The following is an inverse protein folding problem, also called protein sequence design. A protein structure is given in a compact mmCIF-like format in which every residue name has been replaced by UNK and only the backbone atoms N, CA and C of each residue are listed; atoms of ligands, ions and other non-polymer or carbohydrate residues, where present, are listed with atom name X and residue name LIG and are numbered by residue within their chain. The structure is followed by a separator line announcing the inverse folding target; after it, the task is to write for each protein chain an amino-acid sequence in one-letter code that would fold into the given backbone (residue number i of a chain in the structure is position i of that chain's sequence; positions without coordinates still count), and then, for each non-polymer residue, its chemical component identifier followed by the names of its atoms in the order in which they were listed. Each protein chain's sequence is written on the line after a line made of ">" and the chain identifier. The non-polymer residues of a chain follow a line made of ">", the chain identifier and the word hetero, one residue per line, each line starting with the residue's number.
data_IF_244327835239
#
_entry.id   IF_244327835239
#
_cell.length_a   1.000
_cell.length_b   1.000
_cell.length_c   1.000
_cell.angle_alpha   90.00
_cell.angle_beta   90.00
_cell.angle_gamma   90.00
#
_symmetry.space_group_name_H-M   'P 1'
#
loop_
_entity.id
_entity.type
_entity.pdbx_description
1 polymer ?
#
# COMPACT_ATOMS: atom_id res chain seq x y z
N UNK A 1 9.31 1.92 -10.63
CA UNK A 1 10.18 2.25 -9.57
C UNK A 1 9.84 0.77 -8.29
N UNK A 2 10.41 1.27 -7.31
CA UNK A 2 11.07 -0.29 -6.33
C UNK A 2 9.74 0.18 -5.39
N UNK A 3 9.43 1.37 -5.02
CA UNK A 3 8.59 1.83 -3.82
C UNK A 3 6.90 2.44 -4.39
N UNK A 4 6.51 2.82 -3.69
CA UNK A 4 5.59 4.32 -3.64
C UNK A 4 5.07 5.01 -2.63
N UNK A 5 4.02 6.03 -2.38
CA UNK A 5 3.64 5.93 -0.89
C UNK A 5 2.36 5.51 -1.05
N UNK A 6 2.49 4.88 -0.30
CA UNK A 6 0.52 4.33 0.39
C UNK A 6 -0.06 5.03 1.13
N UNK A 7 -1.34 5.36 0.98
CA UNK A 7 -1.95 6.37 1.93
C UNK A 7 -2.75 5.83 2.38
N UNK A 8 -3.86 6.46 3.62
CA UNK A 8 -4.42 5.65 4.29
C UNK A 8 -6.03 5.42 3.31
N UNK A 9 -6.14 6.57 3.02
CA UNK A 9 -7.46 6.53 1.90
C UNK A 9 -7.20 5.09 1.17
N UNK A 10 -6.28 4.74 0.74
CA UNK A 10 -6.57 3.25 -0.05
C UNK A 10 -6.90 1.88 0.49
N UNK A 11 -6.08 1.81 2.17
CA UNK A 11 -6.96 0.85 3.22
C UNK A 11 -7.84 1.51 3.86
N UNK A 12 -8.65 2.54 3.77
CA UNK A 12 -10.01 2.89 3.99
C UNK A 12 -11.22 2.64 2.75
N UNK A 13 -10.39 2.27 1.36
CA UNK A 13 -11.08 2.01 0.46
C UNK A 13 -11.36 -0.03 0.69
N UNK A 14 -10.25 -0.22 0.59
CA UNK A 14 -9.93 -1.79 1.10
C UNK A 14 -10.65 -2.27 1.94
N UNK A 15 -10.47 -1.66 3.05
CA UNK A 15 -11.75 -2.26 4.05
C UNK A 15 -13.01 -2.00 3.99
N UNK A 16 -13.50 -1.64 3.29
CA UNK A 16 -14.77 -1.29 2.79
C UNK A 16 -15.19 -2.42 1.95
N UNK A 17 -14.50 -3.02 1.08
CA UNK A 17 -14.52 -4.04 0.06
C UNK A 17 -14.76 -5.67 0.46
N UNK A 18 -15.26 -6.14 0.10
CA UNK A 18 -14.87 -7.73 0.46
C UNK A 18 -13.76 -8.42 -0.05
N UNK A 19 -13.14 -9.67 0.14
CA UNK A 19 -11.69 -9.79 -0.09
C UNK A 19 -11.14 -9.80 -1.53
N UNK A 20 -12.05 -10.32 -2.03
CA UNK A 20 -11.98 -10.46 -3.84
C UNK A 20 -11.85 -8.71 -4.41
N UNK A 21 -12.70 -8.29 -4.23
CA UNK A 21 -12.51 -6.83 -4.72
C UNK A 21 -11.68 -5.90 -4.30
N UNK A 22 -11.41 -6.22 -2.87
CA UNK A 22 -10.12 -5.33 -2.50
C UNK A 22 -9.04 -6.01 -2.82
N UNK A 23 -8.67 -7.22 -3.38
CA UNK A 23 -7.59 -7.76 -3.59
C UNK A 23 -7.34 -7.46 -5.08
N UNK A 24 -8.21 -7.69 -6.02
CA UNK A 24 -8.22 -6.77 -7.17
C UNK A 24 -8.07 -5.45 -7.85
N UNK A 25 -8.57 -4.45 -6.49
CA UNK A 25 -8.38 -3.02 -6.85
C UNK A 25 -6.93 -2.73 -5.88
N UNK A 26 -6.70 -3.34 -5.34
CA UNK A 26 -4.95 -3.23 -4.65
C UNK A 26 -4.02 -4.04 -5.90
N UNK A 27 -4.49 -4.88 -6.67
CA UNK A 27 -3.68 -5.36 -7.46
C UNK A 27 -3.68 -4.00 -8.44
N UNK A 28 -4.98 -3.39 -9.17
CA UNK A 28 -4.78 -2.10 -9.80
C UNK A 28 -4.04 -1.19 -9.28
N UNK A 29 -3.88 -1.19 -8.54
CA UNK A 29 -2.74 0.62 -7.83
C UNK A 29 -1.73 -0.10 -7.78
N UNK A 30 -1.52 -0.83 -7.34
CA UNK A 30 0.21 -1.85 -7.76
C UNK A 30 0.80 -1.93 -9.44
N UNK A 31 -0.24 -2.77 -9.77
CA UNK A 31 -0.09 -2.46 -11.54
C UNK A 31 0.48 -1.00 -12.22
N UNK A 32 -0.77 0.18 -12.00
CA UNK A 32 -0.62 1.03 -12.30
C UNK A 32 0.77 1.62 -11.92
N UNK A 33 0.77 1.84 -9.93
CA UNK A 33 2.62 2.09 -9.68
C UNK A 33 3.90 1.80 -10.45
N UNK A 34 3.89 0.40 -10.32
CA UNK A 34 4.71 -0.15 -10.40
C UNK A 34 5.04 -1.02 -12.20
N UNK A 35 4.09 -0.80 -12.79
CA UNK A 35 4.24 -0.94 -14.17
C UNK A 35 4.01 -0.45 -15.63
N UNK A 36 3.18 0.81 -14.73
CA UNK A 36 2.36 1.92 -15.74
C UNK A 36 0.77 1.54 -16.48
N UNK A 37 0.63 0.49 -16.06
CA UNK A 37 -0.95 -0.22 -16.73
C UNK A 37 -1.93 0.72 -16.51
N UNK A 38 -2.58 0.44 -17.23
CA UNK A 38 -3.95 1.33 -17.28
C UNK A 38 -4.97 0.42 -16.56
N UNK A 39 -6.26 0.79 -16.09
CA UNK A 39 -7.12 -0.19 -16.08
C UNK A 39 -7.65 -0.65 -17.07
N UNK A 40 -7.28 -1.60 -17.47
CA UNK A 40 -7.80 -2.48 -19.27
C UNK A 40 -9.02 -3.20 -18.31
N UNK A 41 -9.64 -3.38 -17.45
CA UNK A 41 -10.73 -4.60 -17.13
C UNK A 41 -12.20 -3.47 -17.46
N UNK A 42 -12.99 -3.77 -17.58
CA UNK A 42 -14.53 -3.14 -17.16
C UNK A 42 -14.35 -3.12 -15.30
N UNK A 43 -14.24 -2.50 -15.32
CA UNK A 43 -14.30 -1.79 -13.54
C UNK A 43 -16.05 -1.77 -13.32
N UNK A 44 -16.30 -2.39 -12.34
CA UNK A 44 -17.59 -2.50 -12.08
C UNK A 44 -17.73 -1.37 -11.19
N UNK A 45 -19.10 -1.33 -11.23
CA UNK A 45 -19.40 0.73 -10.74
C UNK A 45 -18.97 1.09 -9.32
N UNK A 46 -18.66 0.19 -8.28
CA UNK A 46 -18.38 0.42 -7.15
C UNK A 46 -16.72 0.99 -7.40
N UNK A 47 -15.52 0.18 -8.08
CA UNK A 47 -14.61 0.18 -9.13
C UNK A 47 -14.48 1.24 -8.93
N UNK A 48 -14.93 2.04 -10.49
CA UNK A 48 -15.14 2.83 -11.24
C UNK A 48 -15.25 3.96 -10.28
N UNK A 49 -16.17 4.10 -9.25
CA UNK A 49 -16.30 5.51 -8.70
C UNK A 49 -15.29 5.50 -8.06
N UNK A 50 -14.37 4.68 -7.27
CA UNK A 50 -13.20 4.77 -6.84
C UNK A 50 -11.51 4.99 -7.00
N UNK A 51 -11.96 4.28 -8.30
CA UNK A 51 -10.72 5.03 -9.28
C UNK A 51 -11.06 6.11 -9.78
N UNK A 52 -11.99 6.67 -9.94
CA UNK A 52 -12.35 8.27 -10.56
C UNK A 52 -12.10 9.12 -9.45
N UNK A 53 -12.10 9.05 -8.29
CA UNK A 53 -11.63 9.90 -7.31
C UNK A 53 -9.99 9.83 -6.88
N UNK A 54 -9.28 8.70 -7.20
CA UNK A 54 -8.32 8.26 -6.33
C UNK A 54 -6.92 8.69 -7.77
N UNK A 55 -7.71 8.68 -9.25
CA UNK A 55 -6.57 8.47 -10.29
C UNK A 55 -5.80 10.03 -10.60
N UNK A 56 -6.26 11.07 -10.14
CA UNK A 56 -5.97 12.16 -10.55
C UNK A 56 -4.79 12.12 -9.43
N UNK A 57 -5.14 11.74 -7.94
CA UNK A 57 -3.53 11.61 -6.95
C UNK A 57 -2.72 10.73 -7.10
N UNK A 58 -2.92 9.43 -7.65
CA UNK A 58 -2.35 8.60 -7.98
C UNK A 58 -0.96 9.09 -9.05
N UNK A 59 -1.18 9.59 -10.33
CA UNK A 59 -1.02 10.28 -11.18
C UNK A 59 -0.17 11.40 -10.68
N UNK A 60 -0.72 12.27 -10.23
CA UNK A 60 0.31 13.32 -9.43
C UNK A 60 1.38 12.54 -8.70
N UNK A 61 0.89 12.02 -7.50
CA UNK A 61 2.14 11.37 -6.30
C UNK A 61 2.99 10.27 -7.14
N UNK A 62 2.72 9.74 -8.24
CA UNK A 62 3.66 9.30 -9.34
C UNK A 62 4.72 9.86 -9.95
N UNK A 63 4.35 10.78 -10.60
CA UNK A 63 5.06 11.90 -11.13
C UNK A 63 6.00 12.37 -10.36
N UNK A 64 5.51 12.76 -9.50
CA UNK A 64 6.42 13.70 -8.05
C UNK A 64 7.53 12.70 -7.46
N UNK A 65 6.92 11.17 -7.60
CA UNK A 65 8.27 9.94 -6.54
C UNK A 65 8.64 9.64 -8.30
N UNK A 66 8.28 9.57 -9.05
CA UNK A 66 9.46 8.86 -10.20
C UNK A 66 10.37 10.07 -10.66
N UNK A 67 10.41 11.01 -10.23
CA UNK A 67 11.43 12.65 -10.36
C UNK A 67 11.74 12.51 -8.86
N UNK A 68 11.99 12.05 -8.08
CA UNK A 68 12.41 11.49 -6.63
C UNK A 68 11.94 13.28 -5.78
N UNK A 69 11.04 13.45 -6.25
CA UNK A 69 9.86 14.34 -5.20
C UNK A 69 9.07 13.77 -4.36
N UNK A 70 8.64 14.17 -3.08
CA UNK A 70 8.02 13.74 -2.39
C UNK A 70 6.56 15.04 -2.47
N UNK A 71 5.10 14.91 -2.50
CA UNK A 71 3.98 15.91 -2.05
C UNK A 71 3.47 16.12 -1.10
N UNK A 72 4.30 16.86 -0.32
CA UNK A 72 4.20 17.73 1.24
C UNK A 72 2.50 17.44 1.54
N UNK A 73 1.93 18.43 0.76
CA UNK A 73 0.62 18.42 0.46
C UNK A 73 -0.34 17.04 0.65
N UNK A 74 -0.07 16.03 0.71
CA UNK A 74 -0.64 14.77 0.62
C UNK A 74 -0.35 14.16 2.19
N UNK A 75 1.36 13.75 2.20
CA UNK A 75 1.52 13.46 3.29
C UNK A 75 1.52 14.10 4.64
N UNK A 76 1.39 15.12 4.73
CA UNK A 76 1.21 15.87 5.67
C UNK A 76 -0.31 15.61 6.19
N UNK A 77 -1.27 15.45 5.21
CA UNK A 77 -2.82 15.69 5.57
C UNK A 77 -2.98 14.21 5.84
N UNK A 78 -2.24 12.82 5.27
CA UNK A 78 -2.84 11.91 5.86
C UNK A 78 -1.81 10.94 5.99
N UNK A 79 -2.19 9.81 6.86
CA UNK A 79 -1.65 8.75 7.29
C UNK A 79 -0.90 8.13 6.05
N UNK A 80 0.16 7.69 6.28
CA UNK A 80 0.94 6.69 4.90
C UNK A 80 2.07 5.95 5.47
N UNK A 81 2.37 5.04 4.64
CA UNK A 81 3.98 4.16 4.38
C UNK A 81 4.26 3.69 3.21
N UNK A 82 5.50 3.79 3.13
CA UNK A 82 6.37 2.92 2.15
C UNK A 82 5.38 1.92 1.44
N UNK A 83 4.88 1.82 0.65
CA UNK A 83 4.77 -0.03 -0.37
C UNK A 83 5.60 -0.36 -1.08
N UNK A 84 6.60 -1.69 -0.70
CA UNK A 84 7.48 -1.96 -1.58
C UNK A 84 7.26 -2.03 -2.31
N UNK A 85 8.11 -3.00 -3.97
CA UNK A 85 7.64 -3.75 -4.60
C UNK A 85 7.65 -5.41 -3.97
N UNK A 86 8.28 -5.67 -3.23
CA UNK A 86 7.97 -7.18 -2.51
C UNK A 86 7.01 -7.61 -2.24
N UNK A 87 5.88 -6.33 -1.71
CA UNK A 87 4.48 -6.56 -1.32
C UNK A 87 3.38 -7.26 -2.51
N UNK A 88 4.40 -6.36 -3.55
CA UNK A 88 3.08 -6.96 -4.72
C UNK A 88 3.56 -7.90 -5.63
N UNK A 89 4.89 -8.46 -5.70
CA UNK A 89 5.42 -9.34 -6.07
C UNK A 89 5.16 -10.53 -5.09
N UNK A 90 4.88 -10.23 -3.44
CA UNK A 90 3.46 -11.30 -3.20
C UNK A 90 2.05 -11.52 -3.43
N UNK A 91 1.78 -10.53 -3.83
CA UNK A 91 0.16 -9.78 -4.19
C UNK A 91 -0.11 -11.18 -5.20
N UNK A 92 0.96 -11.15 -6.44
CA UNK A 92 1.06 -11.38 -7.86
C UNK A 92 1.18 -13.14 -7.43
N UNK A 93 1.21 -14.13 -6.38
CA UNK A 93 1.92 -15.23 -6.30
C UNK A 93 0.20 -15.69 -5.75
N UNK A 94 -0.72 -14.18 -5.23
CA UNK A 94 -2.21 -15.05 -4.24
C UNK A 94 -3.40 -14.52 -5.76
N UNK A 95 -4.55 -15.13 -5.17
CA UNK A 95 -5.54 -15.42 -5.91
C UNK A 95 -7.09 -14.81 -5.10
N UNK A 96 -7.76 -14.24 -5.84
CA UNK A 96 -9.07 -14.42 -4.98
C UNK A 96 -9.27 -13.39 -3.92
N UNK A 97 -9.46 -13.90 -3.06
CA UNK A 97 -9.99 -13.05 -1.52
C UNK A 97 -9.08 -13.65 -0.91
N UNK A 98 -7.92 -14.75 -0.57
CA UNK A 98 -6.27 -14.60 -0.30
C UNK A 98 -5.69 -12.99 -0.33
N UNK A 99 -5.59 -13.03 -1.83
CA UNK A 99 -5.17 -11.24 -2.06
C UNK A 99 -5.31 -10.64 -1.39
N UNK A 100 -6.92 -10.68 -1.05
CA UNK A 100 -7.33 -9.22 -0.40
C UNK A 100 -7.06 -9.14 1.30
N UNK A 101 -7.76 -10.71 1.54
CA UNK A 101 -7.31 -10.71 2.91
C UNK A 101 -5.72 -10.55 3.59
N UNK A 102 -4.67 -10.76 2.25
CA UNK A 102 -3.15 -10.29 2.17
C UNK A 102 -2.75 -8.79 2.36
N UNK A 103 -3.51 -8.18 1.83
CA UNK A 103 -3.38 -6.76 1.70
C UNK A 103 -3.67 -5.89 2.91
N UNK A 104 -4.97 -6.42 3.55
CA UNK A 104 -5.73 -5.74 4.19
C UNK A 104 -4.83 -6.09 5.38
N UNK A 105 -3.96 -7.61 5.64
CA UNK A 105 -3.10 -7.58 7.01
C UNK A 105 -2.03 -6.27 6.75
N UNK A 106 -1.66 -6.59 5.48
CA UNK A 106 0.02 -5.39 5.73
C UNK A 106 -1.09 -4.01 6.19
N UNK A 107 -2.12 -3.50 5.72
CA UNK A 107 -2.54 -2.28 5.70
C UNK A 107 -2.72 -2.24 7.17
N UNK A 108 -3.21 -3.40 7.81
CA UNK A 108 -3.38 -3.66 9.53
C UNK A 108 -2.22 -3.39 10.21
N UNK A 109 -1.40 -4.01 9.58
CA UNK A 109 0.49 -3.94 10.66
C UNK A 109 0.73 -2.33 10.11
N UNK A 110 0.37 -1.42 9.07
CA UNK A 110 1.16 -0.49 8.99
C UNK A 110 1.15 0.58 9.61
N UNK A 111 -0.82 0.56 9.92
CA UNK A 111 -1.55 1.84 10.58
C UNK A 111 -2.04 1.33 12.09
N UNK A 112 -2.26 -0.04 11.77
CA UNK A 112 -2.68 0.10 13.08
C UNK A 112 -2.09 -0.98 14.24
N UNK A 113 -0.77 -1.84 13.33
CA UNK A 113 0.17 -2.23 14.53
C UNK A 113 -0.26 -3.83 14.61
N UNK A 114 -1.66 -3.94 13.91
CA UNK A 114 -2.17 -5.37 14.42
C UNK A 114 -1.61 -6.55 13.34
N UNK A 115 -0.86 -7.50 14.14
CA UNK A 115 -0.42 -8.57 13.33
C UNK A 115 -1.49 -9.67 12.98
N UNK A 116 -1.45 -10.08 12.32
CA UNK A 116 -2.86 -10.79 11.49
C UNK A 116 -2.10 -12.58 11.33
N UNK A 117 -2.59 -13.83 11.95
CA UNK A 117 -2.22 -15.07 11.69
C UNK A 117 -2.90 -15.62 10.38
N UNK A 118 -2.17 -15.75 9.59
CA UNK A 118 -2.85 -16.70 8.37
C UNK A 118 -2.88 -17.88 8.60
N UNK A 119 -3.75 -19.44 8.86
CA UNK A 119 -3.81 -20.86 8.32
C UNK A 119 -3.55 -21.05 7.41
N UNK A 120 -3.14 -20.84 5.93
CA UNK A 120 -2.44 -20.83 5.12
C UNK A 120 -0.70 -20.43 5.56
N UNK A 121 0.29 -21.81 5.82
CA UNK A 121 1.50 -21.70 5.81
C UNK A 121 1.98 -21.10 5.17
N UNK A 122 1.33 -20.63 3.42
CA UNK A 122 2.10 -20.65 2.28
C UNK A 122 1.76 -18.49 2.26
N UNK A 123 0.92 -18.33 2.23
CA UNK A 123 0.36 -17.27 2.72
C UNK A 123 1.30 -16.04 4.29
N UNK A 124 1.05 -17.15 5.32
CA UNK A 124 1.98 -16.88 6.27
C UNK A 124 3.32 -16.19 5.96
N UNK A 125 3.94 -17.23 5.07
CA UNK A 125 5.21 -17.17 4.68
C UNK A 125 5.47 -15.84 3.88
N UNK A 126 5.05 -15.43 3.35
CA UNK A 126 4.78 -14.33 2.32
C UNK A 126 4.57 -13.55 3.09
N UNK A 127 3.57 -13.15 4.12
CA UNK A 127 3.31 -11.98 5.27
C UNK A 127 4.55 -11.86 6.08
N UNK A 128 5.19 -12.62 6.84
CA UNK A 128 6.34 -12.83 7.68
C UNK A 128 7.19 -12.05 6.88
N UNK A 129 7.49 -12.13 5.66
CA UNK A 129 8.87 -11.79 4.57
C UNK A 129 8.41 -9.87 4.22
N UNK A 130 6.86 -9.49 3.95
CA UNK A 130 6.51 -8.23 3.91
C UNK A 130 7.18 -8.04 5.29
N UNK A 131 6.65 -8.29 6.46
CA UNK A 131 6.45 -8.03 8.02
C UNK A 131 7.85 -7.58 8.50
N UNK A 132 8.80 -8.50 7.71
CA UNK A 132 10.31 -7.93 7.90
C UNK A 132 10.71 -6.70 7.22
N UNK A 133 10.23 -6.83 6.00
CA UNK A 133 10.90 -5.47 5.20
C UNK A 133 9.88 -4.19 6.17
N UNK A 134 8.43 -4.25 6.53
CA UNK A 134 7.42 -3.05 7.14
C UNK A 134 8.39 -2.39 8.80
N UNK A 135 9.01 -3.83 9.41
CA UNK A 135 9.66 -3.56 10.30
C UNK A 135 10.88 -2.74 10.36
N UNK A 136 11.83 -3.09 9.18
CA UNK A 136 12.63 -2.22 8.84
C UNK A 136 12.19 -0.78 8.59
N UNK A 137 11.13 -0.61 8.15
CA UNK A 137 10.40 0.42 7.73
C UNK A 137 10.00 1.65 9.23
N UNK A 138 9.40 0.75 9.59
CA UNK A 138 8.87 1.48 11.05
C UNK A 138 9.73 1.79 12.05
N UNK A 139 11.35 1.17 11.67
CA UNK A 139 12.39 1.61 12.81
C UNK A 139 13.33 3.34 11.84
N UNK A 140 13.07 2.58 11.16
CA UNK A 140 13.96 4.02 10.36
C UNK A 140 12.87 5.04 10.81
N UNK A 141 11.10 5.35 10.34
CA UNK A 141 10.55 6.37 10.30
C UNK A 141 11.07 6.70 12.66
N UNK A 142 11.24 5.82 12.83
CA UNK A 142 11.06 6.19 14.22
C UNK A 142 12.61 7.10 14.30
N UNK A 143 13.87 6.29 13.78
CA UNK A 143 15.20 6.65 14.29
C UNK A 143 14.91 8.63 13.31
N UNK A 144 14.59 8.21 12.41
CA UNK A 144 14.23 10.17 11.92
C UNK A 144 13.24 10.99 12.80
N UNK A 145 12.44 10.47 13.74
CA UNK A 145 11.53 11.35 14.32
C UNK A 145 12.57 11.83 15.71
N UNK A 146 13.03 10.78 16.41
CA UNK A 146 14.55 11.24 17.33
C UNK A 146 15.62 11.98 16.88
N UNK A 147 16.03 11.98 15.77
CA UNK A 147 17.63 12.87 15.09
C UNK A 147 16.76 13.73 14.60
N UNK A 148 15.55 14.50 14.36
CA UNK A 148 15.07 15.88 14.36
C UNK A 148 15.08 16.30 15.59
N UNK A 149 14.50 15.80 16.82
CA UNK A 149 14.53 16.57 17.95
C UNK A 149 15.21 16.53 18.84
N UNK A 150 17.12 16.49 18.21
CA UNK A 150 18.51 16.94 18.89
C UNK A 150 19.11 18.05 17.87
N UNK A 151 18.00 18.70 17.48
CA UNK A 151 19.27 20.26 17.16
C UNK A 151 18.32 21.28 17.48
N UNK A 152 18.15 21.21 18.48
CA UNK A 152 17.59 22.63 19.19
C UNK A 152 18.09 22.91 20.72
N UNK A 153 19.24 22.86 20.99
CA UNK A 153 19.67 24.01 22.13
C UNK A 153 21.11 23.59 21.92
#
# INVERSE_FOLDING_TARGET
>A
MKQFTFYKLYSDILDGMNDTDAGKFAMRICEYEFEDKQPEEELSGKERFYWSNISDMLAEVKEAESSGKSLKKFNLRSEHFTFSETYFDAMKLLKGGDLGVFVKAICAYMFRGEVVQFKDKEIQGYYNLCKLKMDISKKRKSCGSRGGKQNTA
#
